data_IF_427983977854
#
_entry.id   IF_427983977854
#
_cell.length_a   1.000
_cell.length_b   1.000
_cell.length_c   1.000
_cell.angle_alpha   90.00
_cell.angle_beta   90.00
_cell.angle_gamma   90.00
#
_symmetry.space_group_name_H-M   'P 1'
#
loop_
_entity.id
_entity.type
_entity.pdbx_description
1 polymer ?
#
# COMPACT_ATOMS: atom_id res chain seq x y z
N UNK A 1 -6.39 16.84 1.61
CA UNK A 1 -5.27 15.98 1.11
C UNK A 1 -4.10 16.38 0.78
N UNK A 2 -3.92 17.78 0.21
CA UNK A 2 -2.47 18.45 -0.01
C UNK A 2 -1.84 19.43 0.91
N UNK A 3 -2.77 19.45 2.13
CA UNK A 3 -2.15 19.83 3.33
C UNK A 3 -1.44 18.96 4.42
N UNK A 4 -1.99 18.03 4.10
CA UNK A 4 -1.43 16.36 4.91
C UNK A 4 -0.04 16.19 4.19
N UNK A 5 0.16 16.01 2.61
CA UNK A 5 0.91 15.96 2.10
C UNK A 5 2.28 16.87 2.15
N UNK A 6 2.02 17.93 2.32
CA UNK A 6 2.75 19.22 2.51
C UNK A 6 3.51 19.23 3.43
N UNK A 7 2.84 18.60 5.09
CA UNK A 7 3.29 18.55 6.34
C UNK A 7 3.94 17.34 6.70
N UNK A 8 3.27 16.31 6.12
CA UNK A 8 4.91 14.95 5.62
C UNK A 8 6.06 15.15 4.95
N UNK A 9 5.87 16.31 3.76
CA UNK A 9 7.11 16.65 3.28
C UNK A 9 7.76 17.66 3.53
N UNK A 10 7.74 18.55 4.92
CA UNK A 10 8.28 19.57 5.98
C UNK A 10 8.62 18.95 7.17
N UNK A 11 8.45 17.96 7.46
CA UNK A 11 8.96 17.34 8.64
C UNK A 11 10.16 16.93 8.42
N UNK A 12 10.89 16.78 9.81
CA UNK A 12 12.41 16.56 9.82
C UNK A 12 12.35 14.62 10.03
N UNK A 13 11.40 14.41 10.51
CA UNK A 13 11.09 12.52 10.22
C UNK A 13 9.58 12.38 10.53
N UNK A 14 9.21 11.30 10.01
CA UNK A 14 8.26 10.42 9.97
C UNK A 14 8.02 9.23 11.06
N UNK A 15 7.15 9.71 12.04
CA UNK A 15 6.51 8.66 13.01
C UNK A 15 5.81 7.15 12.62
N UNK A 16 5.79 6.11 12.53
CA UNK A 16 5.12 5.59 12.13
C UNK A 16 5.07 4.45 13.26
N UNK A 17 3.83 3.88 13.94
CA UNK A 17 3.47 2.85 14.80
C UNK A 17 2.41 1.92 14.27
N UNK A 18 3.04 0.88 14.75
CA UNK A 18 1.85 -0.57 14.51
C UNK A 18 1.98 -1.45 15.97
N UNK A 19 0.54 -1.60 16.79
CA UNK A 19 0.74 -2.15 17.93
C UNK A 19 1.56 -3.79 17.88
N UNK A 20 1.69 -4.48 19.11
CA UNK A 20 2.46 -5.50 19.03
C UNK A 20 1.25 -6.57 19.53
N UNK A 21 0.17 -6.84 18.66
CA UNK A 21 -0.55 -7.70 18.91
C UNK A 21 -0.12 -8.90 17.59
N UNK A 22 -1.10 -10.30 18.11
CA UNK A 22 -0.33 -11.33 17.09
C UNK A 22 -0.83 -11.16 15.73
N UNK A 23 0.09 -11.34 15.21
CA UNK A 23 0.10 -11.17 13.58
C UNK A 23 0.06 -9.86 13.23
N UNK A 24 0.16 -9.12 14.25
CA UNK A 24 0.86 -7.36 13.32
C UNK A 24 2.36 -7.14 12.69
N UNK A 25 3.22 -8.36 12.84
CA UNK A 25 4.15 -8.25 11.79
C UNK A 25 3.83 -8.05 10.43
N UNK A 26 3.03 -8.77 10.14
CA UNK A 26 2.38 -8.53 8.46
C UNK A 26 1.42 -7.75 8.26
N UNK A 27 1.05 -6.76 9.03
CA UNK A 27 0.74 -5.35 8.80
C UNK A 27 1.43 -4.49 7.81
N UNK A 28 1.13 -3.83 6.97
CA UNK A 28 1.38 -2.94 6.46
C UNK A 28 0.18 -1.79 6.46
N UNK A 29 1.31 -1.01 7.18
CA UNK A 29 0.18 0.39 7.18
C UNK A 29 -0.16 1.14 6.40
N UNK A 30 -1.69 1.67 5.80
CA UNK A 30 -2.33 1.99 4.28
C UNK A 30 -1.19 3.65 4.16
N UNK A 31 -0.63 4.09 5.10
CA UNK A 31 0.10 5.24 4.91
C UNK A 31 1.83 4.69 4.57
N UNK A 32 2.24 3.76 4.61
CA UNK A 32 3.71 3.38 4.16
C UNK A 32 4.13 4.18 2.77
N UNK A 33 3.18 3.73 2.21
CA UNK A 33 4.01 4.29 0.81
C UNK A 33 3.74 5.79 0.47
N UNK A 34 2.96 6.26 1.18
CA UNK A 34 2.80 8.02 1.28
C UNK A 34 3.94 8.26 2.01
N UNK A 35 4.42 7.88 3.14
CA UNK A 35 5.47 7.70 3.57
C UNK A 35 6.62 8.22 3.18
N UNK A 36 6.89 6.93 2.66
CA UNK A 36 7.49 6.47 1.30
C UNK A 36 8.10 7.94 0.16
N UNK A 37 6.88 8.26 -0.29
CA UNK A 37 6.75 9.17 -1.35
C UNK A 37 7.21 11.19 -0.61
N UNK A 38 7.43 10.92 0.55
CA UNK A 38 7.55 12.42 1.33
C UNK A 38 9.06 12.13 1.43
N UNK A 39 10.14 11.34 1.36
CA UNK A 39 11.20 11.60 1.08
C UNK A 39 11.78 11.74 1.95
N UNK A 40 11.34 10.99 3.62
CA UNK A 40 12.00 12.08 4.93
C UNK A 40 12.19 10.60 5.45
N UNK A 41 12.85 10.95 6.35
CA UNK A 41 13.75 9.60 7.53
C UNK A 41 12.23 8.94 8.23
N UNK A 42 12.05 7.91 8.69
CA UNK A 42 11.07 7.09 9.04
C UNK A 42 11.54 6.61 10.16
N UNK A 43 10.96 7.07 11.13
CA UNK A 43 10.95 6.64 12.68
C UNK A 43 9.87 5.67 12.94
N UNK A 44 10.36 4.02 12.77
CA UNK A 44 9.31 2.96 12.83
C UNK A 44 9.47 2.26 14.15
N UNK A 45 7.98 2.52 14.57
CA UNK A 45 7.60 1.44 16.04
C UNK A 45 6.85 0.70 15.81
N UNK A 46 7.35 -0.87 15.41
CA UNK A 46 6.69 -1.53 14.73
C UNK A 46 6.91 -3.71 15.09
N UNK A 47 6.93 -4.53 15.22
CA UNK A 47 6.90 -5.29 15.15
C UNK A 47 7.60 -5.79 14.08
N UNK A 48 8.84 -6.48 14.03
CA UNK A 48 9.57 -7.11 13.17
C UNK A 48 8.58 -7.90 11.94
N UNK A 49 8.89 -7.73 10.81
CA UNK A 49 8.24 -8.41 9.64
C UNK A 49 7.81 -7.18 8.35
N UNK A 50 6.75 -7.38 8.13
CA UNK A 50 6.74 -7.05 6.23
C UNK A 50 6.83 -5.34 6.17
N UNK A 51 6.36 -4.28 7.30
CA UNK A 51 6.71 -3.15 7.44
C UNK A 51 8.37 -2.88 7.80
N UNK A 52 9.25 -3.48 8.35
CA UNK A 52 10.08 -3.42 7.91
C UNK A 52 11.24 -3.63 6.92
N UNK A 53 10.86 -5.09 6.03
CA UNK A 53 11.28 -5.43 4.84
C UNK A 53 11.27 -4.07 3.71
N UNK A 54 9.88 -3.94 3.81
CA UNK A 54 9.59 -2.74 2.99
C UNK A 54 10.51 -1.62 2.91
N UNK A 55 10.67 -0.91 4.21
CA UNK A 55 11.62 0.33 4.53
C UNK A 55 13.06 0.37 5.06
N UNK A 56 13.64 -0.57 5.21
CA UNK A 56 14.71 -1.35 6.43
C UNK A 56 15.92 -0.50 4.88
N UNK A 57 15.62 -0.92 3.74
CA UNK A 57 17.17 -0.19 2.51
C UNK A 57 17.01 1.91 2.42
N UNK A 58 15.76 1.89 2.95
CA UNK A 58 15.99 3.56 3.35
C UNK A 58 16.50 4.50 3.74
N UNK A 59 17.41 5.09 3.54
CA UNK A 59 17.97 6.18 4.12
C UNK A 59 17.67 6.77 5.27
N UNK A 60 18.63 7.00 6.70
CA UNK A 60 17.72 7.34 7.80
C UNK A 60 17.06 6.82 8.44
N UNK A 61 16.24 5.39 7.65
CA UNK A 61 15.16 4.96 8.83
C UNK A 61 15.52 4.18 10.03
N UNK A 62 14.72 4.04 10.96
CA UNK A 62 14.93 4.18 12.38
C UNK A 62 13.90 2.73 12.88
N UNK A 63 14.19 1.44 12.57
CA UNK A 63 13.53 0.27 13.54
C UNK A 63 13.42 -0.13 14.42
N UNK A 64 12.59 0.13 15.56
CA UNK A 64 12.14 -0.17 16.77
C UNK A 64 11.22 -1.31 16.78
N UNK A 65 11.48 -2.06 17.55
CA UNK A 65 10.33 -3.53 17.68
C UNK A 65 9.54 -2.54 19.13
N UNK A 66 8.21 -2.69 19.28
CA UNK A 66 7.40 -1.64 20.60
C UNK A 66 7.83 -2.02 21.78
N UNK A 67 8.78 -3.11 22.00
CA UNK A 67 8.47 -3.60 23.54
C UNK A 67 10.34 -3.47 24.10
N UNK A 68 10.92 -2.51 22.77
CA UNK A 68 12.13 -2.08 23.12
C UNK A 68 12.24 -0.75 23.63
N UNK A 69 12.27 0.01 24.35
CA UNK A 69 11.41 1.16 25.13
C UNK A 69 12.72 2.06 25.42
N UNK A 70 14.13 1.57 25.68
CA UNK A 70 15.64 1.90 25.28
C UNK A 70 15.85 2.22 24.16
N UNK A 71 15.73 1.72 23.06
CA UNK A 71 16.05 2.04 21.22
C UNK A 71 14.76 2.98 21.10
N UNK A 72 13.64 3.14 21.40
CA UNK A 72 12.96 4.23 20.75
C UNK A 72 13.26 4.96 21.79
N UNK A 73 13.46 5.66 22.84
CA UNK A 73 14.18 6.42 23.70
C UNK A 73 15.08 6.94 23.10
N UNK A 74 16.30 6.15 22.45
CA UNK A 74 17.49 6.56 22.18
C UNK A 74 17.64 7.22 20.30
N UNK A 75 16.29 5.96 19.67
CA UNK A 75 16.14 7.21 18.18
C UNK A 75 16.10 8.10 18.59
N UNK A 76 14.40 8.68 19.41
CA UNK A 76 13.87 9.55 19.60
C UNK A 76 14.44 11.29 20.12
N UNK A 77 15.50 10.48 21.24
CA UNK A 77 16.76 11.56 21.64
C UNK A 77 17.55 11.82 20.38
N UNK A 78 18.01 11.09 19.24
CA UNK A 78 19.01 11.49 18.43
C UNK A 78 18.10 12.09 17.47
N UNK A 79 16.58 11.80 17.07
CA UNK A 79 15.87 12.63 16.28
C UNK A 79 15.79 14.39 16.19
N UNK A 80 15.61 14.18 17.42
CA UNK A 80 15.37 15.89 18.32
C UNK A 80 16.78 16.48 18.28
N UNK A 81 17.76 15.69 18.62
CA UNK A 81 18.90 16.53 18.48
C UNK A 81 20.08 17.09 17.55
N UNK A 82 19.57 15.90 16.36
CA UNK A 82 19.73 16.36 15.14
C UNK A 82 18.54 17.44 14.16
N UNK A 83 17.47 17.95 14.53
CA UNK A 83 16.09 19.10 14.51
C UNK A 83 17.18 19.96 15.46
N UNK A 84 17.00 20.14 16.42
CA UNK A 84 18.29 21.21 17.80
C UNK A 84 18.88 21.43 16.90
N UNK A 85 20.05 20.90 15.96
CA UNK A 85 21.77 21.30 15.42
C UNK A 85 21.08 21.63 13.71
N UNK A 86 19.66 21.89 13.41
CA UNK A 86 19.84 21.75 12.15
C UNK A 86 20.23 21.23 11.10
N UNK A 87 20.28 19.75 11.46
CA UNK A 87 20.57 18.94 10.58
C UNK A 87 19.91 18.48 9.43
N UNK A 88 19.79 19.17 7.84
CA UNK A 88 19.05 18.58 6.57
C UNK A 88 19.75 17.27 6.84
N UNK A 89 18.65 16.88 6.24
CA UNK A 89 18.66 15.21 5.80
C UNK A 89 18.61 15.31 3.83
N UNK A 90 19.64 14.68 3.40
CA UNK A 90 19.91 14.82 2.08
C UNK A 90 19.12 13.37 1.73
N UNK A 91 17.91 13.50 0.71
CA UNK A 91 17.64 12.52 0.36
C UNK A 91 18.13 12.13 -1.25
N UNK A 92 19.39 12.73 -1.79
CA UNK A 92 19.82 12.11 -3.43
C UNK A 92 19.52 10.85 -3.64
N UNK A 93 19.71 9.95 -2.49
CA UNK A 93 20.03 8.17 -2.97
C UNK A 93 18.68 7.71 -2.39
N UNK A 94 17.46 8.46 -2.25
CA UNK A 94 16.45 7.92 -2.01
C UNK A 94 15.60 7.44 -2.77
N UNK A 95 15.50 5.89 -3.13
CA UNK A 95 14.54 5.26 -4.36
C UNK A 95 13.72 4.21 -3.91
N UNK A 96 12.79 4.90 -4.45
CA UNK A 96 11.52 4.07 -4.16
C UNK A 96 10.57 3.32 -5.60
N UNK A 97 11.39 3.22 -6.75
CA UNK A 97 10.96 2.64 -8.08
C UNK A 97 9.97 1.70 -8.08
N UNK A 98 10.99 0.92 -7.15
CA UNK A 98 10.37 -0.64 -7.63
C UNK A 98 8.89 -0.96 -6.74
N UNK A 99 8.66 0.39 -5.78
CA UNK A 99 7.05 0.25 -5.17
C UNK A 99 6.13 1.10 -5.95
N UNK A 100 6.81 1.59 -7.31
CA UNK A 100 5.47 2.29 -8.27
C UNK A 100 4.38 1.05 -8.78
N UNK A 101 3.14 1.93 -9.01
CA UNK A 101 1.91 0.97 -9.15
C UNK A 101 2.28 -0.45 -10.25
N UNK A 102 2.78 0.74 -11.28
CA UNK A 102 3.06 0.25 -12.88
C UNK A 102 4.08 -0.54 -12.58
N UNK A 103 5.31 -0.77 -11.97
CA UNK A 103 6.09 -1.92 -11.87
C UNK A 103 5.57 -2.94 -10.98
N UNK A 104 5.10 -2.68 -9.84
CA UNK A 104 4.20 -3.74 -9.09
C UNK A 104 3.39 -4.54 -9.85
N UNK A 105 2.53 -3.80 -10.27
CA UNK A 105 1.71 -4.12 -11.40
C UNK A 105 2.12 -5.47 -12.56
N UNK A 106 3.16 -5.32 -13.06
CA UNK A 106 3.87 -5.69 -14.15
C UNK A 106 4.75 -6.59 -13.68
N UNK A 107 5.28 -6.79 -12.60
CA UNK A 107 5.89 -7.74 -11.49
C UNK A 107 4.63 -8.71 -11.63
N UNK A 108 3.22 -8.49 -11.13
CA UNK A 108 2.80 -9.51 -11.05
C UNK A 108 1.88 -10.15 -11.88
N UNK A 109 1.73 -9.14 -13.22
CA UNK A 109 1.23 -10.04 -14.50
C UNK A 109 2.79 -10.57 -14.85
N UNK A 110 3.60 -10.36 -14.78
CA UNK A 110 5.05 -11.81 -15.30
C UNK A 110 4.35 -12.61 -14.58
N UNK A 111 4.51 -12.65 -13.20
CA UNK A 111 4.06 -14.09 -12.18
C UNK A 111 2.94 -14.50 -12.95
N UNK A 112 1.86 -14.49 -13.12
CA UNK A 112 0.80 -14.56 -13.41
C UNK A 112 1.34 -15.73 -14.67
N UNK A 113 1.61 -14.80 -15.98
CA UNK A 113 2.46 -15.39 -16.89
C UNK A 113 3.12 -16.54 -16.81
N UNK A 114 3.83 -16.48 -15.83
CA UNK A 114 4.72 -17.78 -15.45
C UNK A 114 3.56 -18.98 -14.95
N UNK A 115 2.54 -18.97 -14.42
CA UNK A 115 1.51 -19.45 -13.86
C UNK A 115 0.58 -20.73 -14.98
N UNK A 116 0.00 -19.61 -15.83
CA UNK A 116 -0.43 -19.51 -16.64
C UNK A 116 0.12 -20.25 -17.68
N UNK A 117 1.24 -20.83 -17.99
CA UNK A 117 1.88 -21.28 -18.98
C UNK A 117 1.67 -20.90 -20.56
N UNK A 118 3.23 -21.00 -21.38
CA UNK A 118 2.82 -20.29 -22.40
C UNK A 118 1.97 -21.22 -22.92
N UNK A 119 0.87 -20.59 -23.81
CA UNK A 119 0.09 -21.19 -24.61
C UNK A 119 0.63 -22.79 -25.02
N UNK A 120 0.81 -23.99 -25.04
CA UNK A 120 0.66 -24.72 -26.22
C UNK A 120 -0.70 -24.85 -26.84
N UNK A 121 -0.79 -24.26 -27.97
CA UNK A 121 -1.70 -23.55 -28.30
C UNK A 121 -2.85 -23.89 -28.22
N UNK A 122 -3.97 -23.22 -27.95
CA UNK A 122 -5.17 -23.06 -27.58
C UNK A 122 -5.94 -22.37 -27.81
N UNK A 123 -6.84 -22.27 -29.10
CA UNK A 123 -7.45 -20.74 -29.06
C UNK A 123 -8.90 -20.67 -28.63
N UNK A 124 -9.06 -19.51 -27.85
CA UNK A 124 -10.56 -18.79 -27.18
C UNK A 124 -11.66 -19.39 -28.08
N UNK A 125 -12.48 -20.10 -27.82
CA UNK A 125 -13.62 -20.13 -28.89
C UNK A 125 -14.47 -18.82 -28.76
N UNK A 126 -14.47 -18.20 -29.71
CA UNK A 126 -15.53 -16.88 -29.57
C UNK A 126 -16.84 -17.23 -29.84
N UNK A 127 -16.99 -17.70 -28.78
CA UNK A 127 -19.14 -17.67 -29.18
C UNK A 127 -19.35 -16.35 -29.49
N UNK A 128 -20.06 -16.20 -31.11
CA UNK A 128 -20.84 -15.29 -31.46
C UNK A 128 -22.27 -15.62 -31.18
N UNK A 129 -22.37 -14.72 -29.79
CA UNK A 129 -23.72 -14.50 -29.70
C UNK A 129 -24.77 -14.23 -30.75
N UNK A 130 -25.33 -14.51 -31.66
CA UNK A 130 -26.15 -14.71 -32.58
C UNK A 130 -27.51 -13.55 -32.05
N UNK A 131 -27.08 -12.80 -32.74
CA UNK A 131 -28.06 -11.63 -32.03
C UNK A 131 -29.76 -12.06 -33.22
N UNK A 132 -30.27 -12.62 -32.64
CA UNK A 132 -31.53 -13.31 -33.02
C UNK A 132 -32.69 -13.51 -32.06
N UNK A 133 -33.90 -12.92 -32.23
CA UNK A 133 -35.61 -12.88 -31.27
C UNK A 133 -35.46 -12.98 -30.40
N UNK A 134 -35.66 -11.25 -29.55
CA UNK A 134 -36.75 -10.90 -28.69
C UNK A 134 -37.83 -10.24 -29.23
N UNK A 135 -38.95 -11.52 -29.25
CA UNK A 135 -40.17 -10.66 -29.82
C UNK A 135 -40.85 -9.96 -28.52
N UNK A 136 -41.56 -8.65 -28.78
CA UNK A 136 -42.47 -8.09 -27.05
C UNK A 136 -43.64 -9.00 -27.05
N UNK A 137 -43.69 -9.24 -26.13
CA UNK A 137 -44.59 -9.44 -25.13
C UNK A 137 -45.77 -8.70 -24.98
N UNK A 138 -46.90 -8.75 -25.66
CA UNK A 138 -47.67 -7.81 -25.42
C UNK A 138 -49.07 -7.91 -24.45
N UNK A 139 -48.89 -6.67 -23.65
CA UNK A 139 -49.74 -6.59 -22.39
C UNK A 139 -50.76 -7.51 -22.04
N UNK A 140 -51.32 -7.81 -20.67
CA UNK A 140 -53.11 -8.25 -20.67
C UNK A 140 -52.93 -7.96 -18.80
N UNK A 141 -53.33 -6.63 -18.96
CA UNK A 141 -53.77 -6.24 -17.45
C UNK A 141 -55.27 -7.13 -17.22
N UNK A 142 -55.29 -7.26 -16.02
CA UNK A 142 -56.49 -7.97 -15.19
C UNK A 142 -56.90 -6.95 -13.66
N UNK A 143 -57.62 -6.71 -12.86
CA UNK A 143 -58.10 -5.67 -12.24
C UNK A 143 -58.97 -6.87 -11.35
N UNK A 144 -59.42 -6.42 -10.37
CA UNK A 144 -60.01 -7.14 -8.66
C UNK A 144 -59.93 -8.21 -8.30
N UNK A 145 -60.18 -7.87 -6.94
CA UNK A 145 -60.94 -7.36 -5.62
C UNK A 145 -60.27 -8.29 -4.63
N UNK A 146 -60.85 -7.65 -3.49
CA UNK A 146 -61.23 -8.48 -2.29
C UNK A 146 -60.55 -9.14 -0.92
N UNK A 147 -60.15 -8.08 0.14
CA UNK A 147 -60.98 -7.71 1.26
C UNK A 147 -60.81 -8.55 1.99
N UNK A 148 -60.24 -8.31 3.17
CA UNK A 148 -60.43 -8.22 4.60
C UNK A 148 -59.03 -8.18 5.63
#
# INVERSE_FOLDING_TARGET
>A
HAEAVQLMQSADALLMLNSDVPHAHRIINAKTFEYMAARRPMFVVAPEGDVWDIVRDLPGTMLCPPSDVERIKDNLALIIEQFRCDVHFDDAHWDIDKFHRRQIAGQLATLLNTTIGQPAGETWPTSTHDAANIEPSTEDTNESAGEK
#
